data_IF_752795458680
#
_entry.id   IF_752795458680
#
_cell.length_a   1.000
_cell.length_b   1.000
_cell.length_c   1.000
_cell.angle_alpha   90.00
_cell.angle_beta   90.00
_cell.angle_gamma   90.00
#
_symmetry.space_group_name_H-M   'P 1'
#
loop_
_entity.id
_entity.type
_entity.pdbx_description
1 polymer ?
#
# COMPACT_ATOMS: atom_id res chain seq x y z
N UNK A 1 11.36 -11.85 -0.46
CA UNK A 1 12.49 -12.18 0.63
C UNK A 1 12.35 -13.99 0.79
N UNK A 2 11.46 -14.63 1.16
CA UNK A 2 11.54 -15.99 1.91
C UNK A 2 11.91 -16.79 0.59
N UNK A 3 11.64 -16.76 -0.48
CA UNK A 3 12.06 -17.80 -1.93
C UNK A 3 13.57 -17.57 -2.50
N UNK A 4 13.91 -16.94 -1.97
CA UNK A 4 15.27 -15.95 -2.43
C UNK A 4 16.45 -16.20 -1.38
N UNK A 5 15.98 -16.32 -0.24
CA UNK A 5 16.78 -16.34 1.04
C UNK A 5 16.03 -17.49 2.02
N UNK A 6 17.15 -17.94 2.70
CA UNK A 6 16.82 -18.67 3.97
C UNK A 6 16.34 -17.70 5.37
N UNK A 7 15.03 -17.30 4.88
CA UNK A 7 14.24 -16.39 5.78
C UNK A 7 13.34 -17.15 6.90
N UNK A 8 13.45 -16.91 8.10
CA UNK A 8 12.33 -17.07 9.47
C UNK A 8 11.46 -16.29 9.42
N UNK A 9 9.99 -15.97 9.54
CA UNK A 9 9.27 -14.78 9.64
C UNK A 9 8.39 -15.04 10.73
N UNK A 10 8.31 -14.13 11.91
CA UNK A 10 7.89 -13.99 12.77
C UNK A 10 7.15 -13.39 13.08
N UNK A 11 5.67 -13.68 13.12
CA UNK A 11 4.25 -12.65 13.80
C UNK A 11 4.49 -12.23 15.38
N UNK A 12 4.31 -11.21 15.57
CA UNK A 12 3.90 -10.97 16.94
C UNK A 12 2.68 -10.88 17.93
N UNK A 13 2.04 -11.04 16.95
CA UNK A 13 0.37 -10.76 17.03
C UNK A 13 0.08 -11.94 16.33
N UNK A 14 -1.46 -13.12 16.50
CA UNK A 14 -1.53 -13.60 16.12
C UNK A 14 -3.13 -13.24 15.59
N UNK A 15 -3.33 -12.30 16.46
CA UNK A 15 -4.42 -11.99 15.73
C UNK A 15 -4.82 -10.01 15.84
N UNK A 16 -4.88 -9.27 14.29
CA UNK A 16 -4.81 -7.66 14.50
C UNK A 16 -6.04 -7.08 14.83
N UNK A 17 -6.47 -6.68 16.38
CA UNK A 17 -7.30 -6.12 16.76
C UNK A 17 -8.14 -5.34 16.12
N UNK A 18 -8.04 -4.42 14.91
CA UNK A 18 -8.67 -3.52 14.22
C UNK A 18 -8.52 -4.38 12.31
N UNK A 19 -8.21 -5.26 11.81
CA UNK A 19 -8.81 -5.68 11.30
C UNK A 19 -8.93 -7.30 10.48
N UNK A 20 -10.17 -7.42 10.61
CA UNK A 20 -10.99 -9.20 10.17
C UNK A 20 -10.21 -9.42 9.39
N UNK A 21 -8.74 -10.06 9.45
CA UNK A 21 -7.96 -10.69 8.65
C UNK A 21 -8.98 -12.44 8.70
N UNK A 22 -9.42 -12.92 7.26
CA UNK A 22 -9.64 -13.90 7.44
C UNK A 22 -7.89 -15.10 7.54
N UNK A 23 -7.73 -15.19 8.61
CA UNK A 23 -6.36 -15.74 9.06
C UNK A 23 -5.96 -17.02 8.23
N UNK A 24 -7.41 -17.98 8.18
CA UNK A 24 -7.37 -18.96 7.43
C UNK A 24 -6.96 -18.88 5.90
N UNK A 25 -7.36 -17.46 5.25
CA UNK A 25 -6.83 -17.98 3.87
C UNK A 25 -5.73 -17.22 3.46
N UNK A 26 -5.04 -16.38 4.80
CA UNK A 26 -4.04 -15.83 4.69
C UNK A 26 -2.46 -16.99 4.87
N UNK A 27 -3.12 -18.26 5.92
CA UNK A 27 -2.23 -19.62 5.94
C UNK A 27 -2.07 -20.19 4.40
N UNK A 28 -3.35 -20.32 3.80
CA UNK A 28 -3.45 -20.96 2.72
C UNK A 28 -2.67 -20.18 1.36
N UNK A 29 -2.28 -18.98 1.42
CA UNK A 29 -1.76 -17.77 0.92
C UNK A 29 -0.21 -18.31 0.80
N UNK A 30 0.62 -18.09 2.14
CA UNK A 30 1.61 -18.20 2.59
C UNK A 30 2.57 -19.57 1.89
N UNK A 31 3.74 -18.71 1.46
CA UNK A 31 4.47 -19.98 1.24
C UNK A 31 5.34 -20.85 2.13
N UNK A 32 5.29 -20.06 3.36
CA UNK A 32 5.73 -20.59 4.58
C UNK A 32 4.82 -20.64 5.99
N UNK A 33 5.34 -21.68 7.00
CA UNK A 33 4.86 -21.86 7.76
C UNK A 33 4.89 -20.26 8.74
N UNK A 34 4.04 -20.34 9.46
CA UNK A 34 4.40 -18.33 10.11
C UNK A 34 4.68 -18.80 11.59
N UNK A 35 5.31 -17.97 12.20
CA UNK A 35 5.71 -18.52 13.55
C UNK A 35 5.04 -16.62 14.52
N UNK A 36 4.86 -17.50 15.67
CA UNK A 36 4.39 -16.23 16.45
C UNK A 36 5.25 -16.54 17.73
N UNK A 37 5.49 -15.03 18.08
CA UNK A 37 6.20 -14.57 18.97
C UNK A 37 5.63 -14.57 20.48
N UNK A 38 6.15 -15.10 21.42
CA UNK A 38 6.04 -14.96 22.43
C UNK A 38 5.53 -13.61 23.64
N UNK A 39 4.23 -12.98 23.43
CA UNK A 39 4.33 -11.71 23.68
C UNK A 39 3.87 -11.89 25.20
N UNK A 40 4.25 -10.61 26.15
CA UNK A 40 3.27 -10.36 27.54
C UNK A 40 3.34 -8.55 27.47
N UNK A 41 1.97 -8.52 27.27
CA UNK A 41 1.75 -7.02 27.47
C UNK A 41 1.90 -6.42 29.06
N UNK A 42 2.28 -4.84 28.53
CA UNK A 42 2.91 -4.34 29.63
C UNK A 42 2.03 -2.91 29.14
N UNK A 43 0.87 -2.97 29.69
CA UNK A 43 -0.07 -1.81 29.65
C UNK A 43 -0.33 -1.87 28.13
N UNK A 44 0.05 -0.69 27.07
CA UNK A 44 -0.37 -1.01 25.58
C UNK A 44 0.96 -1.31 24.89
N UNK A 45 1.37 -1.79 25.42
CA UNK A 45 3.39 -2.46 24.53
C UNK A 45 3.33 -4.24 25.00
N UNK A 46 3.60 -4.41 23.88
CA UNK A 46 4.44 -5.90 23.86
C UNK A 46 5.53 -5.89 23.66
N UNK A 47 6.19 -6.63 24.80
CA UNK A 47 8.01 -7.17 25.09
C UNK A 47 7.23 -8.61 24.96
N UNK A 48 8.37 -9.34 23.72
CA UNK A 48 8.66 -10.54 23.30
C UNK A 48 9.97 -11.26 24.60
N UNK A 49 9.19 -12.47 24.67
CA UNK A 49 10.10 -13.39 25.81
C UNK A 49 10.89 -13.85 24.54
N UNK A 50 11.85 -14.59 25.15
CA UNK A 50 12.75 -15.56 24.67
C UNK A 50 13.42 -15.13 23.30
N UNK A 51 13.58 -13.88 22.80
CA UNK A 51 13.95 -13.44 21.83
C UNK A 51 15.51 -13.98 21.12
N UNK A 52 16.23 -13.54 22.10
CA UNK A 52 17.82 -14.10 22.35
C UNK A 52 18.13 -15.76 22.16
N UNK A 53 17.06 -16.30 22.73
CA UNK A 53 16.96 -17.92 22.31
C UNK A 53 16.43 -18.15 21.07
N UNK A 54 15.93 -17.27 20.31
CA UNK A 54 15.37 -17.23 18.93
C UNK A 54 16.55 -16.77 18.14
N UNK A 55 17.34 -15.80 18.03
CA UNK A 55 18.08 -15.39 17.76
C UNK A 55 19.43 -16.33 17.79
N UNK A 56 19.85 -16.78 18.80
CA UNK A 56 21.21 -17.93 18.87
C UNK A 56 20.53 -19.53 18.42
N UNK A 57 19.36 -19.40 18.28
CA UNK A 57 19.20 -20.72 17.32
C UNK A 57 19.68 -20.34 15.76
N UNK A 58 19.36 -19.57 15.25
CA UNK A 58 19.59 -19.21 13.98
C UNK A 58 20.16 -18.36 13.51
N UNK A 59 21.02 -17.83 14.39
CA UNK A 59 22.63 -16.53 13.65
C UNK A 59 22.27 -16.07 12.76
N UNK A 60 21.15 -15.44 12.54
CA UNK A 60 20.86 -14.49 11.52
C UNK A 60 22.17 -13.43 10.87
N UNK A 61 22.10 -13.32 9.89
CA UNK A 61 23.31 -12.32 9.42
C UNK A 61 22.47 -10.86 9.31
N UNK A 62 21.02 -11.27 9.04
CA UNK A 62 20.11 -9.84 9.26
C UNK A 62 19.04 -9.90 9.74
N UNK A 63 18.36 -8.75 10.45
CA UNK A 63 17.23 -9.08 11.53
C UNK A 63 16.41 -7.88 10.77
N UNK A 64 15.27 -8.54 9.99
CA UNK A 64 14.37 -7.11 9.55
C UNK A 64 13.52 -6.78 10.74
N UNK A 65 12.89 -5.64 11.22
CA UNK A 65 12.50 -4.90 12.66
C UNK A 65 11.13 -4.26 12.09
N UNK A 66 9.93 -4.13 12.44
CA UNK A 66 9.49 -2.98 12.53
C UNK A 66 9.80 -1.97 12.77
N UNK A 67 9.52 -0.55 12.61
CA UNK A 67 9.72 0.62 12.68
C UNK A 67 10.34 1.05 13.90
N UNK A 68 10.21 1.73 14.66
CA UNK A 68 10.99 2.22 15.76
C UNK A 68 10.06 1.94 17.36
N UNK A 69 9.58 0.42 17.01
CA UNK A 69 9.04 -0.53 17.88
C UNK A 69 10.02 -1.01 19.27
N UNK A 70 8.86 -1.10 19.98
CA UNK A 70 9.75 -2.19 21.48
C UNK A 70 10.71 -3.60 21.19
N UNK A 71 10.09 -4.07 20.17
CA UNK A 71 10.59 -5.07 19.63
C UNK A 71 12.36 -4.50 18.69
N UNK A 72 12.12 -3.67 18.33
CA UNK A 72 13.24 -3.19 17.41
C UNK A 72 14.26 -2.68 18.82
N UNK A 73 14.02 -1.97 19.80
CA UNK A 73 15.00 -1.73 20.83
C UNK A 73 15.38 -2.81 21.46
N UNK A 74 14.71 -4.24 22.01
CA UNK A 74 14.60 -5.38 22.14
C UNK A 74 15.73 -5.95 21.22
N UNK A 75 15.55 -5.76 19.87
CA UNK A 75 16.45 -6.67 19.21
C UNK A 75 18.10 -5.55 19.14
N UNK A 76 18.07 -4.65 19.57
CA UNK A 76 19.22 -3.74 19.11
C UNK A 76 20.00 -3.63 20.53
N UNK A 77 19.53 -3.91 22.23
CA UNK A 77 19.40 -3.94 23.23
C UNK A 77 20.27 -5.42 23.47
N UNK A 78 19.86 -6.87 22.37
CA UNK A 78 20.10 -7.71 22.73
C UNK A 78 21.73 -7.92 22.41
N UNK A 79 21.59 -7.12 20.67
CA UNK A 79 22.79 -7.11 19.64
C UNK A 79 24.24 -6.66 20.75
N UNK A 80 23.91 -5.66 21.08
CA UNK A 80 25.03 -4.70 21.68
C UNK A 80 25.24 -5.57 23.40
N UNK A 81 24.35 -5.91 23.77
CA UNK A 81 24.52 -6.95 25.43
C UNK A 81 25.89 -8.08 25.00
N UNK A 82 24.96 -8.47 23.83
CA UNK A 82 26.24 -9.67 24.19
C UNK A 82 26.86 -9.91 22.67
N UNK A 83 26.91 -8.83 22.17
CA UNK A 83 28.10 -8.46 21.33
C UNK A 83 27.68 -9.23 19.72
N UNK A 84 26.22 -9.41 19.58
CA UNK A 84 26.38 -10.27 17.85
C UNK A 84 26.40 -9.68 17.11
N UNK A 85 27.07 -9.95 15.78
CA UNK A 85 27.12 -9.35 15.18
C UNK A 85 26.15 -9.05 13.62
N UNK A 86 24.80 -9.53 13.89
CA UNK A 86 23.84 -10.06 12.91
C UNK A 86 23.75 -7.44 12.59
N UNK A 87 22.88 -7.52 11.43
CA UNK A 87 22.90 -5.97 11.14
C UNK A 87 21.36 -6.16 11.56
N UNK A 88 20.78 -4.80 11.73
CA UNK A 88 19.88 -4.32 12.20
C UNK A 88 19.22 -3.67 10.74
N UNK A 89 17.90 -3.77 10.42
CA UNK A 89 17.38 -3.03 9.61
C UNK A 89 15.87 -2.84 9.80
N UNK A 90 15.37 -1.80 9.57
CA UNK A 90 13.84 -1.04 10.27
C UNK A 90 13.21 -1.27 8.69
N UNK A 91 12.12 -1.56 8.22
CA UNK A 91 10.92 -1.38 7.47
C UNK A 91 10.26 -0.23 8.08
N UNK A 92 10.18 0.98 7.57
CA UNK A 92 9.64 1.97 7.98
C UNK A 92 8.48 2.84 6.69
N UNK A 93 6.99 2.82 7.00
CA UNK A 93 6.29 2.96 6.24
C UNK A 93 5.44 4.51 7.10
N UNK A 94 6.30 5.34 7.19
CA UNK A 94 6.24 7.30 7.57
C UNK A 94 5.54 7.58 6.63
N UNK A 95 4.63 8.22 6.64
CA UNK A 95 3.94 9.31 6.06
C UNK A 95 4.80 10.37 5.98
N UNK A 96 5.47 11.19 4.64
CA UNK A 96 5.67 12.48 4.71
C UNK A 96 5.21 13.81 5.04
N UNK A 97 4.17 13.42 5.12
CA UNK A 97 3.04 14.66 5.78
C UNK A 97 3.31 14.51 7.06
N UNK A 98 3.20 13.75 8.01
CA UNK A 98 2.84 13.34 9.22
C UNK A 98 4.54 13.62 9.68
N UNK A 99 5.81 13.15 9.01
CA UNK A 99 7.22 13.57 9.26
C UNK A 99 7.86 14.86 9.08
N UNK A 100 6.50 15.75 7.79
CA UNK A 100 7.03 17.54 8.08
C UNK A 100 5.71 18.14 8.99
N UNK A 101 4.74 17.66 9.52
CA UNK A 101 3.88 18.23 9.85
C UNK A 101 4.31 18.24 11.32
N UNK A 102 5.01 17.36 11.95
CA UNK A 102 5.42 17.11 13.42
C UNK A 102 4.04 16.04 13.93
N UNK A 103 3.17 15.52 13.11
CA UNK A 103 2.20 14.73 14.02
C UNK A 103 2.10 13.50 14.57
N UNK A 104 3.98 13.53 14.44
CA UNK A 104 4.02 11.85 15.58
C UNK A 104 3.93 12.80 16.52
N UNK A 105 3.79 11.30 17.52
CA UNK A 105 3.78 11.76 19.43
C UNK A 105 4.86 12.19 19.75
N UNK A 106 5.33 12.96 20.62
CA UNK A 106 6.47 13.02 21.43
C UNK A 106 7.59 11.91 21.34
N UNK A 107 6.63 10.99 21.85
CA UNK A 107 7.53 9.19 22.07
C UNK A 107 7.88 8.64 20.85
N UNK A 108 7.40 8.34 19.61
CA UNK A 108 7.82 8.46 18.14
C UNK A 108 8.61 9.54 17.68
N UNK A 109 8.86 10.53 17.87
CA UNK A 109 10.04 11.50 17.95
C UNK A 109 11.55 11.20 17.98
N UNK A 110 11.29 11.50 19.50
CA UNK A 110 12.52 10.94 20.13
C UNK A 110 12.67 8.94 19.81
N UNK A 111 12.27 8.22 19.70
CA UNK A 111 12.52 6.81 19.49
C UNK A 111 12.92 6.89 18.23
N UNK A 112 12.67 7.55 17.13
CA UNK A 112 13.29 7.59 15.35
C UNK A 112 14.29 8.58 15.82
N UNK A 113 14.79 9.71 16.88
CA UNK A 113 16.20 9.93 16.92
C UNK A 113 16.97 9.24 17.68
N UNK A 114 16.78 8.41 18.68
CA UNK A 114 17.72 7.83 19.05
C UNK A 114 18.24 6.31 18.23
N UNK A 115 16.90 5.79 17.72
CA UNK A 115 17.26 4.50 17.21
C UNK A 115 17.29 4.40 15.90
N UNK A 116 17.53 5.38 15.46
CA UNK A 116 17.71 5.25 13.79
C UNK A 116 19.74 5.71 13.71
N UNK A 117 20.41 6.28 14.29
CA UNK A 117 21.93 6.06 14.08
C UNK A 117 21.92 4.74 14.75
N UNK A 118 21.13 3.85 15.38
CA UNK A 118 22.39 2.31 16.06
C UNK A 118 21.23 1.28 14.98
N UNK A 119 20.56 1.43 14.24
CA UNK A 119 19.90 0.63 13.05
C UNK A 119 21.05 0.33 11.68
N UNK A 120 21.80 -0.47 11.21
CA UNK A 120 22.49 -0.56 10.09
C UNK A 120 21.81 0.01 8.91
N UNK A 121 20.62 -0.17 8.70
CA UNK A 121 20.11 0.44 7.63
C UNK A 121 18.38 0.33 7.80
N UNK A 122 17.93 1.06 6.94
CA UNK A 122 15.98 1.10 6.78
C UNK A 122 15.45 0.71 5.22
N UNK A 123 14.42 0.73 5.02
CA UNK A 123 13.55 0.56 4.09
C UNK A 123 12.65 1.32 4.11
N UNK A 124 12.49 2.07 2.94
CA UNK A 124 11.43 3.31 3.23
C UNK A 124 10.41 3.55 2.14
N UNK A 125 9.43 3.44 2.45
CA UNK A 125 8.45 3.04 1.49
C UNK A 125 7.76 4.00 0.14
N UNK A 126 8.02 5.68 0.88
CA UNK A 126 7.79 6.63 0.22
C UNK A 126 9.48 7.59 0.06
N UNK A 127 9.20 8.06 -1.29
CA UNK A 127 10.20 8.18 -2.07
C UNK A 127 11.03 9.32 -1.22
N UNK A 128 9.97 10.38 -0.53
CA UNK A 128 10.20 12.09 -0.30
C UNK A 128 10.60 11.47 1.00
N UNK A 129 10.29 10.10 1.89
CA UNK A 129 10.65 10.22 3.38
C UNK A 129 12.00 9.46 3.22
N UNK A 130 12.76 8.76 1.81
CA UNK A 130 14.14 8.24 1.97
C UNK A 130 14.64 9.50 1.57
N UNK A 131 14.64 10.47 0.93
CA UNK A 131 15.11 11.62 0.79
C UNK A 131 15.87 12.12 1.73
N UNK A 132 14.80 12.57 2.67
CA UNK A 132 14.53 13.13 3.99
C UNK A 132 15.54 12.49 4.83
N UNK A 133 15.38 11.01 5.33
CA UNK A 133 16.42 10.37 6.01
C UNK A 133 17.76 10.44 5.08
N UNK A 134 18.09 10.05 3.92
CA UNK A 134 19.23 10.27 3.51
C UNK A 134 19.92 11.74 3.75
N UNK A 135 19.65 13.12 3.65
CA UNK A 135 19.87 13.95 4.31
C UNK A 135 20.40 14.19 5.69
N UNK A 136 19.23 13.51 6.75
CA UNK A 136 19.73 13.93 8.64
C UNK A 136 20.41 12.28 8.37
N UNK A 137 20.35 11.63 8.44
CA UNK A 137 20.85 9.74 8.65
C UNK A 137 22.10 9.41 8.36
N UNK A 138 22.15 9.69 6.98
CA UNK A 138 23.10 9.13 5.48
C UNK A 138 22.18 7.77 5.63
N UNK A 139 21.08 7.21 5.94
CA UNK A 139 20.75 5.92 6.01
C UNK A 139 19.54 5.96 5.10
N UNK A 140 19.03 4.57 4.79
CA UNK A 140 17.77 4.36 3.66
C UNK A 140 17.35 4.33 2.52
N UNK A 141 16.89 2.97 2.36
CA UNK A 141 16.73 2.62 1.20
C UNK A 141 15.46 2.41 0.40
N UNK A 142 15.13 3.61 -0.67
CA UNK A 142 13.67 3.40 -0.80
C UNK A 142 13.28 2.24 -1.60
N UNK A 143 12.51 1.76 -0.64
CA UNK A 143 11.70 0.21 -1.40
C UNK A 143 10.19 0.26 -1.46
N UNK A 144 9.56 0.98 -2.61
CA UNK A 144 8.24 0.96 -2.47
C UNK A 144 7.35 -0.09 -2.68
N UNK A 145 6.47 -0.51 -2.28
CA UNK A 145 5.40 -1.61 -1.94
C UNK A 145 5.31 -1.75 -3.27
N UNK A 146 5.73 -3.15 -3.96
CA UNK A 146 5.43 -3.78 -5.20
C UNK A 146 5.20 -4.94 -4.95
N UNK A 147 4.15 -5.50 -6.09
CA UNK A 147 4.16 -6.87 -6.24
C UNK A 147 4.82 -7.77 -6.86
N UNK A 148 5.37 -8.84 -7.21
CA UNK A 148 6.11 -9.69 -7.83
C UNK A 148 5.28 -9.31 -9.15
N UNK A 149 5.25 -9.00 -10.09
CA UNK A 149 4.45 -8.58 -11.61
C UNK A 149 4.85 -9.69 -12.57
N UNK A 150 5.02 -10.49 -12.48
CA UNK A 150 5.22 -12.01 -13.12
C UNK A 150 3.84 -12.43 -12.85
N UNK A 151 3.68 -12.61 -11.75
CA UNK A 151 2.88 -13.57 -10.65
C UNK A 151 1.50 -12.81 -10.58
N UNK A 152 1.78 -11.07 -10.60
CA UNK A 152 0.04 -10.52 -10.63
C UNK A 152 -0.64 -10.57 -11.65
N UNK A 153 0.50 -10.21 -12.72
CA UNK A 153 -0.23 -10.24 -14.31
C UNK A 153 -0.51 -11.72 -14.40
N UNK A 154 -0.25 -13.31 -13.87
CA UNK A 154 -0.99 -14.49 -14.40
C UNK A 154 -2.19 -14.50 -13.33
N UNK A 155 -2.21 -13.75 -12.47
CA UNK A 155 -3.77 -14.14 -11.95
C UNK A 155 -4.37 -13.12 -12.23
N UNK A 156 -4.08 -11.73 -13.06
CA UNK A 156 -5.13 -10.87 -13.46
C UNK A 156 -5.53 -11.82 -14.77
N UNK A 157 -4.53 -12.31 -15.20
CA UNK A 157 -4.66 -13.22 -16.61
C UNK A 157 -5.99 -14.18 -16.82
N UNK A 158 -5.64 -14.67 -15.12
CA UNK A 158 -6.75 -16.01 -15.06
C UNK A 158 -7.82 -15.57 -14.28
N UNK A 159 -7.98 -13.94 -14.22
CA UNK A 159 -9.64 -13.40 -13.54
C UNK A 159 -10.67 -12.57 -14.47
N UNK A 160 -9.84 -12.91 -15.77
CA UNK A 160 -10.45 -12.39 -16.76
C UNK A 160 -12.38 -13.08 -16.80
N UNK A 161 -12.72 -14.43 -16.82
CA UNK A 161 -13.87 -14.67 -16.59
C UNK A 161 -14.64 -13.64 -15.93
N UNK A 162 -13.99 -14.11 -14.59
CA UNK A 162 -14.84 -13.58 -13.08
C UNK A 162 -15.11 -12.01 -13.35
N UNK A 163 -14.08 -10.85 -14.42
CA UNK A 163 -14.25 -9.93 -14.49
C UNK A 163 -15.10 -9.45 -15.37
N UNK A 164 -15.81 -10.33 -16.51
CA UNK A 164 -16.45 -10.22 -17.08
C UNK A 164 -17.71 -10.12 -17.25
N UNK A 165 -17.59 -11.49 -15.99
CA UNK A 165 -19.03 -11.68 -15.20
C UNK A 165 -19.48 -10.73 -14.02
N UNK A 166 -18.63 -10.06 -13.22
CA UNK A 166 -18.41 -8.89 -12.36
C UNK A 166 -19.47 -7.96 -13.46
N UNK A 167 -18.72 -7.38 -14.40
CA UNK A 167 -18.99 -6.48 -15.84
C UNK A 167 -20.14 -6.16 -15.95
N UNK A 168 -20.89 -7.21 -16.25
CA UNK A 168 -22.25 -7.83 -16.76
C UNK A 168 -23.31 -7.72 -15.49
N UNK A 169 -22.93 -7.97 -14.48
CA UNK A 169 -23.84 -8.05 -13.34
C UNK A 169 -23.92 -6.77 -12.63
N UNK A 170 -23.11 -6.05 -13.08
CA UNK A 170 -23.04 -4.54 -12.39
C UNK A 170 -23.72 -3.65 -13.19
N UNK A 171 -23.68 -4.04 -14.90
CA UNK A 171 -24.05 -3.14 -16.11
C UNK A 171 -23.20 -2.48 -16.33
N UNK A 172 -22.00 -2.64 -16.34
CA UNK A 172 -20.85 -1.73 -16.67
C UNK A 172 -20.52 -2.00 -18.53
N UNK A 173 -21.05 -2.51 -18.65
CA UNK A 173 -20.77 -3.37 -20.49
C UNK A 173 -20.91 -1.62 -21.07
N UNK A 174 -20.18 -1.39 -21.77
CA UNK A 174 -19.40 0.06 -22.78
C UNK A 174 -19.39 0.67 -21.63
N UNK A 175 -19.64 0.87 -20.83
CA UNK A 175 -19.05 2.30 -19.96
C UNK A 175 -17.83 2.43 -19.78
N UNK A 176 -16.56 3.47 -19.67
CA UNK A 176 -15.64 3.59 -18.99
C UNK A 176 -15.86 3.80 -17.10
N UNK A 177 -14.98 3.03 -16.51
CA UNK A 177 -15.24 2.73 -15.37
C UNK A 177 -14.16 3.67 -14.35
N UNK A 178 -14.08 4.19 -13.37
CA UNK A 178 -13.36 5.19 -12.69
C UNK A 178 -13.74 4.02 -11.11
N UNK A 179 -12.37 3.71 -10.87
CA UNK A 179 -12.43 2.49 -9.80
C UNK A 179 -11.88 3.73 -8.29
N UNK A 180 -12.67 3.67 -7.14
CA UNK A 180 -11.78 3.69 -6.07
C UNK A 180 -11.71 2.31 -4.96
N UNK A 181 -10.54 2.33 -4.33
CA UNK A 181 -10.31 0.86 -3.18
C UNK A 181 -9.65 1.45 -2.26
N UNK A 182 -10.61 0.98 -0.92
CA UNK A 182 -10.10 1.45 0.27
C UNK A 182 -11.01 1.58 1.33
N UNK A 183 -10.76 1.96 2.41
CA UNK A 183 -11.85 2.03 3.57
C UNK A 183 -11.73 3.49 3.48
N UNK A 184 -13.55 3.17 3.87
CA UNK A 184 -14.52 4.36 3.60
C UNK A 184 -14.63 5.71 4.52
N UNK A 185 -13.38 6.22 5.25
CA UNK A 185 -12.97 7.32 6.51
C UNK A 185 -12.30 8.56 5.60
N UNK A 186 -12.45 9.08 6.32
CA UNK A 186 -12.12 10.33 6.33
C UNK A 186 -11.06 11.08 5.78
N UNK A 187 -9.61 9.95 5.95
CA UNK A 187 -8.27 10.59 5.30
C UNK A 187 -8.15 10.22 3.79
N UNK A 188 -9.43 9.09 3.54
CA UNK A 188 -8.93 8.67 2.62
C UNK A 188 -10.06 9.71 1.23
N UNK A 189 -11.00 10.57 1.32
CA UNK A 189 -11.41 11.78 1.03
C UNK A 189 -12.11 11.57 -0.59
N UNK A 190 -12.76 10.31 -0.20
CA UNK A 190 -13.85 9.43 -1.28
C UNK A 190 -14.80 10.93 -1.78
N UNK A 191 -15.11 11.70 -0.71
CA UNK A 191 -16.03 12.55 -0.90
C UNK A 191 -15.52 13.82 -1.80
N UNK A 192 -14.30 14.38 -2.10
CA UNK A 192 -13.73 14.95 -3.27
C UNK A 192 -13.55 13.99 -4.62
N UNK A 193 -13.73 12.72 -4.41
CA UNK A 193 -13.86 12.03 -5.73
C UNK A 193 -15.11 11.80 -6.32
N UNK A 194 -16.17 12.15 -5.34
CA UNK A 194 -17.76 12.09 -5.62
C UNK A 194 -18.15 13.23 -6.57
N UNK A 195 -17.51 14.41 -5.84
CA UNK A 195 -17.74 15.80 -6.19
C UNK A 195 -16.98 16.26 -7.54
N UNK A 196 -15.88 15.44 -7.80
CA UNK A 196 -15.34 15.70 -9.17
C UNK A 196 -15.83 14.79 -10.01
N UNK A 197 -16.57 13.63 -9.46
CA UNK A 197 -17.25 12.65 -10.86
C UNK A 197 -18.39 12.73 -11.15
N UNK A 198 -18.79 14.02 -10.28
CA UNK A 198 -20.41 14.39 -10.29
C UNK A 198 -20.70 14.90 -11.82
N UNK A 199 -19.89 15.88 -12.45
CA UNK A 199 -19.96 16.71 -14.18
C UNK A 199 -19.96 15.85 -14.91
N UNK A 200 -19.08 14.25 -14.87
CA UNK A 200 -18.43 13.57 -15.66
C UNK A 200 -19.80 12.13 -15.53
N UNK A 201 -20.76 12.04 -14.99
CA UNK A 201 -21.61 10.87 -14.47
C UNK A 201 -22.19 10.49 -15.91
N UNK A 202 -22.60 10.98 -16.89
CA UNK A 202 -22.67 10.96 -18.24
C UNK A 202 -21.92 10.12 -19.02
N UNK A 203 -20.33 10.28 -18.85
CA UNK A 203 -19.61 9.42 -19.63
C UNK A 203 -19.07 8.72 -18.81
N UNK A 204 -19.12 8.23 -17.66
CA UNK A 204 -18.21 6.92 -16.84
C UNK A 204 -19.05 6.58 -15.77
N UNK A 205 -18.63 5.26 -15.24
CA UNK A 205 -19.04 4.73 -14.02
C UNK A 205 -18.18 5.26 -12.54
N UNK A 206 -18.45 5.41 -11.90
CA UNK A 206 -17.71 5.37 -10.47
C UNK A 206 -17.87 4.07 -9.64
N UNK A 207 -16.94 3.09 -9.34
CA UNK A 207 -17.38 2.09 -8.66
C UNK A 207 -16.13 2.39 -7.25
N UNK A 208 -16.97 1.95 -5.96
CA UNK A 208 -16.03 2.71 -4.75
C UNK A 208 -16.15 1.10 -4.25
N UNK A 209 -15.03 0.87 -3.63
CA UNK A 209 -15.11 -0.76 -3.27
C UNK A 209 -14.23 -0.47 -1.74
N UNK A 210 -14.99 -1.00 -0.89
CA UNK A 210 -14.46 -0.97 0.74
C UNK A 210 -15.60 -0.56 1.51
N UNK A 211 -14.99 -0.49 2.52
CA UNK A 211 -16.37 -0.11 3.84
C UNK A 211 -15.43 0.47 5.03
N UNK A 212 -16.78 1.58 6.34
CA UNK A 212 -15.69 2.05 6.82
C UNK A 212 -17.08 3.08 6.88
N UNK A 213 -16.96 4.06 8.44
CA UNK A 213 -17.22 4.98 9.39
C UNK A 213 -18.41 6.19 7.87
N UNK A 214 -17.61 6.27 6.91
CA UNK A 214 -17.62 7.70 5.99
C UNK A 214 -19.08 6.86 4.79
N UNK A 215 -19.44 5.59 5.35
CA UNK A 215 -19.99 5.17 3.93
C UNK A 215 -21.55 5.68 4.02
N UNK A 216 -21.98 5.96 4.76
CA UNK A 216 -23.24 6.18 5.22
C UNK A 216 -23.47 7.92 4.58
N UNK A 217 -22.45 8.68 4.85
CA UNK A 217 -22.39 9.73 4.55
C UNK A 217 -21.84 9.94 3.13
N UNK A 218 -21.50 9.42 2.73
CA UNK A 218 -20.88 9.08 1.16
C UNK A 218 -21.93 8.81 0.03
N UNK A 219 -22.92 7.56 0.87
CA UNK A 219 -23.95 7.61 0.23
C UNK A 219 -24.97 8.70 -0.41
N UNK A 220 -25.07 9.50 1.45
CA UNK A 220 -25.97 10.47 0.88
C UNK A 220 -25.70 11.22 -0.14
N UNK A 221 -24.66 12.12 0.03
CA UNK A 221 -23.65 12.81 -0.69
C UNK A 221 -24.18 12.44 -2.41
N UNK A 222 -23.65 11.08 -2.62
CA UNK A 222 -24.10 10.21 -3.96
C UNK A 222 -25.33 11.08 -4.36
N UNK A 223 -26.28 10.46 -3.61
CA UNK A 223 -28.04 10.95 -3.75
C UNK A 223 -28.02 12.72 -3.75
N UNK A 224 -27.62 13.14 -2.92
CA UNK A 224 -27.62 14.63 -3.46
C UNK A 224 -26.85 15.08 -4.84
N UNK A 225 -26.24 14.86 -4.95
CA UNK A 225 -25.55 14.93 -6.48
C UNK A 225 -26.05 14.00 -7.83
N UNK A 226 -27.11 13.01 -7.23
CA UNK A 226 -27.14 12.32 -8.53
C UNK A 226 -26.26 11.37 -9.21
N UNK A 227 -25.05 11.41 -8.40
CA UNK A 227 -24.17 10.50 -9.32
C UNK A 227 -23.99 9.18 -9.67
N UNK A 228 -25.09 8.76 -9.03
CA UNK A 228 -25.18 7.08 -9.33
C UNK A 228 -23.93 6.05 -9.02
N UNK A 229 -23.24 6.38 -7.84
CA UNK A 229 -22.05 5.69 -7.85
C UNK A 229 -22.16 4.04 -7.44
N UNK A 230 -21.48 3.35 -7.47
CA UNK A 230 -21.64 2.13 -7.18
C UNK A 230 -20.95 1.75 -5.96
N UNK A 231 -21.81 1.36 -5.25
CA UNK A 231 -20.85 1.38 -3.62
C UNK A 231 -21.04 -0.61 -3.55
N UNK A 232 -20.03 -1.06 -3.96
CA UNK A 232 -19.58 -2.40 -3.49
C UNK A 232 -19.39 -3.21 -2.60
N UNK A 233 -19.19 -2.25 -1.81
CA UNK A 233 -18.56 -2.89 0.09
C UNK A 233 -17.21 -3.59 -0.17
N UNK A 234 -16.91 -4.09 0.46
CA UNK A 234 -15.78 -4.99 1.21
C UNK A 234 -15.75 -6.03 0.16
N UNK A 235 -14.46 -6.04 -0.45
CA UNK A 235 -13.93 -7.06 -1.76
C UNK A 235 -12.34 -7.72 -1.38
N UNK A 236 -12.22 -8.55 -1.09
CA UNK A 236 -10.95 -9.39 -0.82
C UNK A 236 -10.55 -10.50 -2.51
N UNK A 237 -9.27 -10.69 -2.42
CA UNK A 237 -8.57 -11.80 -2.88
C UNK A 237 -8.53 -11.81 -4.64
N UNK A 238 -9.36 -12.77 -5.29
CA UNK A 238 -9.87 -12.72 -6.42
C UNK A 238 -10.50 -11.69 -6.68
N UNK A 239 -12.00 -11.45 -6.32
CA UNK A 239 -12.83 -10.69 -6.39
C UNK A 239 -12.51 -9.46 -6.31
N UNK A 240 -11.48 -9.28 -5.42
CA UNK A 240 -11.09 -7.68 -5.35
C UNK A 240 -10.06 -6.98 -6.91
N UNK A 241 -9.26 -8.31 -7.49
CA UNK A 241 -8.42 -8.14 -8.12
C UNK A 241 -9.25 -8.12 -9.54
N UNK A 242 -10.32 -8.81 -9.82
CA UNK A 242 -11.30 -8.87 -10.83
C UNK A 242 -11.79 -7.53 -11.18
N UNK A 243 -11.47 -6.72 -10.06
CA UNK A 243 -12.11 -5.18 -10.89
C UNK A 243 -11.58 -4.22 -11.18
N UNK A 244 -10.41 -4.45 -10.70
CA UNK A 244 -8.67 -3.90 -11.54
C UNK A 244 -8.87 -3.95 -12.62
N UNK A 245 -9.26 -5.09 -12.92
CA UNK A 245 -9.56 -5.67 -14.52
C UNK A 245 -10.36 -4.92 -15.40
N UNK A 246 -11.54 -4.24 -15.14
CA UNK A 246 -12.70 -3.81 -15.39
C UNK A 246 -12.74 -2.43 -15.41
N UNK A 247 -11.94 -1.46 -14.26
CA UNK A 247 -11.01 -0.37 -14.52
C UNK A 247 -10.68 0.18 -15.30
N UNK A 248 -10.80 1.28 -15.97
CA UNK A 248 -9.79 2.21 -16.95
C UNK A 248 -8.85 3.06 -16.52
N UNK A 249 -9.77 3.69 -15.17
CA UNK A 249 -8.89 4.67 -14.51
C UNK A 249 -9.22 4.33 -13.05
N UNK A 250 -8.18 4.78 -12.14
CA UNK A 250 -7.70 3.95 -11.05
C UNK A 250 -7.44 5.80 -9.85
N UNK A 251 -8.84 6.08 -8.83
CA UNK A 251 -8.07 7.05 -8.27
C UNK A 251 -8.11 7.13 -6.27
N UNK A 252 -6.99 7.25 -6.04
CA UNK A 252 -6.23 7.48 -4.66
C UNK A 252 -6.50 9.00 -4.12
N UNK A 253 -7.46 9.56 -3.31
CA UNK A 253 -7.89 10.94 -3.03
C UNK A 253 -7.02 11.19 -1.84
N UNK A 254 -6.56 10.29 -1.19
CA UNK A 254 -6.43 10.68 -0.11
C UNK A 254 -5.40 11.63 0.15
N UNK A 255 -6.09 12.46 1.61
CA UNK A 255 -5.14 13.71 2.16
C UNK A 255 -4.11 13.47 2.67
N UNK A 256 -3.84 12.02 4.01
CA UNK A 256 -2.50 11.01 4.08
C UNK A 256 -2.45 10.12 3.58
N UNK A 257 -1.59 9.19 3.49
CA UNK A 257 -1.34 8.19 2.60
C UNK A 257 -0.06 7.87 3.07
N UNK A 258 0.45 6.92 3.68
CA UNK A 258 2.00 6.38 3.66
C UNK A 258 2.43 5.64 2.29
N UNK A 259 2.01 4.69 1.92
CA UNK A 259 2.06 4.67 0.58
C UNK A 259 1.31 4.68 -0.87
N UNK A 260 -0.21 3.67 -0.12
CA UNK A 260 -1.03 3.23 -0.91
C UNK A 260 -0.66 2.37 -1.55
N UNK A 261 -0.40 1.04 -1.20
CA UNK A 261 -0.38 -0.03 -2.22
C UNK A 261 -1.13 -0.45 -3.21
N UNK A 262 -2.28 -0.13 -2.90
CA UNK A 262 -3.76 -0.42 -4.15
C UNK A 262 -3.39 0.63 -5.09
N UNK A 263 -2.43 1.32 -5.48
CA UNK A 263 -1.78 2.49 -6.55
C UNK A 263 -1.14 0.97 -7.05
N UNK A 264 -0.17 0.01 -6.57
CA UNK A 264 0.81 -0.52 -7.20
C UNK A 264 -0.03 -1.84 -8.01
N UNK A 265 -1.23 -2.58 -7.16
CA UNK A 265 -2.44 -3.42 -7.50
C UNK A 265 -3.01 -2.92 -9.15
N UNK A 266 -3.31 -1.44 -9.15
CA UNK A 266 -4.08 -1.11 -10.05
C UNK A 266 -3.00 -0.52 -11.39
N UNK A 267 -1.79 -0.43 -11.05
CA UNK A 267 -0.93 -0.33 -12.57
C UNK A 267 -0.61 -1.46 -13.33
N UNK A 268 -0.66 -2.20 -12.37
CA UNK A 268 -0.35 -3.94 -12.77
C UNK A 268 -1.74 -4.21 -13.35
N UNK A 269 -2.70 -4.35 -12.89
CA UNK A 269 -3.53 -4.55 -13.63
C UNK A 269 -4.21 -3.81 -15.21
N UNK A 270 -2.83 -2.89 -15.01
CA UNK A 270 -3.49 -1.47 -16.83
C UNK A 270 -4.78 -0.59 -16.55
N UNK A 271 -4.31 -0.56 -15.12
CA UNK A 271 -5.42 1.47 -14.52
C UNK A 271 -4.59 2.41 -15.18
N UNK A 272 -4.96 3.24 -15.83
CA UNK A 272 -4.57 4.44 -15.34
C UNK A 272 -4.93 5.39 -14.28
N UNK A 273 -3.82 5.81 -13.42
CA UNK A 273 -3.97 6.02 -12.18
C UNK A 273 -4.01 7.83 -11.82
N UNK A 274 -4.60 8.10 -10.73
CA UNK A 274 -4.66 9.30 -10.53
C UNK A 274 -4.60 9.77 -9.32
N UNK A 275 -3.25 9.70 -8.30
CA UNK A 275 -2.82 9.67 -7.42
C UNK A 275 -2.48 11.04 -6.44
N UNK A 276 -2.91 11.13 -5.53
CA UNK A 276 -2.68 12.55 -4.70
C UNK A 276 -1.39 12.76 -4.19
N UNK A 277 -0.77 13.85 -4.53
CA UNK A 277 0.51 14.15 -3.99
C UNK A 277 0.76 14.03 -2.62
N UNK A 278 -0.26 13.54 -1.58
CA UNK A 278 -0.07 13.24 -0.25
C UNK A 278 0.16 11.62 0.21
N UNK A 279 -0.23 10.99 -0.94
CA UNK A 279 -0.10 9.70 -0.94
C UNK A 279 1.59 9.20 -1.59
N UNK A 280 2.23 8.49 -0.42
CA UNK A 280 3.43 7.86 -1.12
C UNK A 280 4.21 7.41 -2.29
N UNK A 281 2.99 6.39 -2.78
CA UNK A 281 2.44 5.99 -4.37
C UNK A 281 2.62 7.10 -4.95
N UNK A 282 2.59 8.18 -5.00
CA UNK A 282 2.88 9.21 -6.02
C UNK A 282 3.98 9.15 -6.48
N UNK A 283 4.86 8.77 -5.61
CA UNK A 283 6.85 8.37 -6.14
C UNK A 283 6.83 7.27 -7.37
N UNK A 284 5.58 6.70 -7.65
CA UNK A 284 5.87 5.78 -8.72
C UNK A 284 5.27 5.79 -10.07
N UNK A 285 4.41 7.47 -9.92
CA UNK A 285 3.49 8.06 -10.94
C UNK A 285 4.78 8.70 -12.16
N UNK A 286 4.29 8.69 -13.10
CA UNK A 286 5.33 9.39 -14.50
C UNK A 286 4.05 9.46 -15.16
N UNK A 287 4.27 11.35 -15.38
CA UNK A 287 3.06 11.56 -15.64
C UNK A 287 3.46 11.79 -17.07
N UNK A 288 1.85 11.50 -17.65
CA UNK A 288 1.80 10.83 -18.90
C UNK A 288 1.91 9.61 -19.31
N UNK A 289 2.44 9.03 -19.00
CA UNK A 289 2.89 7.15 -18.83
C UNK A 289 1.41 6.69 -18.09
N UNK A 290 1.79 6.57 -17.21
CA UNK A 290 0.95 5.51 -16.29
C UNK A 290 -0.20 6.15 -14.84
N UNK A 291 0.16 7.70 -14.98
CA UNK A 291 -1.11 8.10 -14.13
C UNK A 291 -0.76 10.01 -14.01
N UNK A 292 -1.43 10.42 -13.32
CA UNK A 292 -1.06 11.78 -13.16
C UNK A 292 -1.02 11.93 -11.41
N UNK A 293 -0.31 13.25 -10.60
CA UNK A 293 -0.74 13.02 -9.14
C UNK A 293 -0.67 14.89 -9.31
N UNK A 294 -2.08 14.90 -8.21
CA UNK A 294 -3.19 16.02 -8.08
C UNK A 294 -3.05 15.87 -6.63
N UNK A 295 -3.24 17.55 -6.44
CA UNK A 295 -3.68 18.26 -4.76
C UNK A 295 -5.21 17.85 -4.19
N UNK A 296 -4.72 16.66 -3.75
CA UNK A 296 -6.13 15.90 -2.76
C UNK A 296 -7.22 17.60 -2.70
N UNK A 297 -7.12 18.39 -2.42
CA UNK A 297 -7.78 19.80 -2.29
C UNK A 297 -8.30 20.57 -3.02
N UNK A 298 -7.76 20.20 -4.44
CA UNK A 298 -8.44 20.20 -5.41
C UNK A 298 -9.36 19.80 -6.17
N UNK A 299 -10.48 19.96 -6.00
CA UNK A 299 -12.06 18.82 -6.48
C UNK A 299 -11.74 19.27 -8.44
N UNK A 300 -11.14 20.60 -8.59
CA UNK A 300 -11.16 21.72 -9.62
C UNK A 300 -10.26 20.54 -10.64
N UNK A 301 -9.27 20.45 -10.38
CA UNK A 301 -7.93 19.52 -10.87
C UNK A 301 -8.56 18.06 -10.82
N UNK A 302 -8.91 17.48 -9.67
CA UNK A 302 -9.03 16.13 -10.51
C UNK A 302 -10.31 15.93 -11.56
N UNK A 303 -11.55 16.61 -11.32
CA UNK A 303 -11.97 16.82 -12.27
C UNK A 303 -11.74 17.20 -13.96
N UNK A 304 -10.71 17.66 -13.98
CA UNK A 304 -10.43 18.23 -15.02
C UNK A 304 -9.05 16.78 -15.53
N UNK A 305 -8.54 16.53 -14.90
CA UNK A 305 -7.87 15.14 -15.15
C UNK A 305 -8.76 13.49 -15.61
N UNK A 306 -9.40 13.68 -14.48
CA UNK A 306 -10.64 13.06 -14.96
C UNK A 306 -10.92 12.45 -16.62
N UNK A 307 -11.56 14.09 -16.77
CA UNK A 307 -12.41 14.44 -18.31
C UNK A 307 -11.38 14.38 -19.20
N UNK A 308 -10.09 14.80 -19.30
CA UNK A 308 -9.04 14.25 -19.99
C UNK A 308 -8.78 12.36 -20.40
N UNK A 309 -8.79 12.05 -19.04
CA UNK A 309 -8.70 10.66 -19.40
C UNK A 309 -9.96 10.03 -19.87
N UNK A 310 -11.08 10.37 -19.62
CA UNK A 310 -12.15 9.72 -20.13
C UNK A 310 -12.09 10.02 -21.56
N UNK A 311 -11.30 11.30 -21.99
CA UNK A 311 -11.50 11.60 -23.41
C UNK A 311 -10.79 10.70 -24.10
N UNK A 312 -9.77 10.73 -23.60
CA UNK A 312 -8.80 9.24 -24.25
C UNK A 312 -8.75 8.10 -24.52
N UNK A 313 -10.09 7.98 -23.56
CA UNK A 313 -10.30 6.32 -23.79
C UNK A 313 -11.25 5.16 -24.93
N UNK A 314 -10.93 4.75 -25.64
CA UNK A 314 -11.81 4.32 -26.84
C UNK A 314 -12.98 3.53 -26.10
N UNK A 315 -14.22 3.28 -26.93
CA UNK A 315 -15.24 2.95 -26.08
C UNK A 315 -14.79 1.01 -25.76
N UNK A 316 -15.34 1.24 -24.67
CA UNK A 316 -14.86 -0.85 -23.98
C UNK A 316 -15.86 -1.36 -24.97
N UNK A 317 -15.60 -2.11 -25.66
CA UNK A 317 -16.75 -3.31 -26.75
C UNK A 317 -16.08 -4.66 -25.32
N UNK A 318 -15.08 -5.14 -24.91
CA UNK A 318 -14.76 -6.13 -24.30
C UNK A 318 -13.74 -6.21 -22.79
N UNK A 319 -13.69 -6.58 -21.93
CA UNK A 319 -12.83 -6.59 -21.07
C UNK A 319 -11.45 -7.61 -21.74
N UNK A 320 -10.24 -7.20 -21.23
CA UNK A 320 -9.17 -8.16 -21.85
C UNK A 320 -8.22 -7.18 -20.79
N UNK A 321 -7.21 -7.88 -20.77
CA UNK A 321 -5.81 -8.31 -20.21
C UNK A 321 -4.75 -6.85 -20.80
N UNK A 322 -5.23 -5.62 -20.27
CA UNK A 322 -4.16 -4.24 -20.22
C UNK A 322 -2.71 -4.66 -20.29
N UNK A 323 -1.98 -3.82 -20.41
CA UNK A 323 -0.71 -3.83 -20.93
C UNK A 323 -0.71 -3.38 -19.13
N UNK A 324 0.62 -3.85 -18.48
CA UNK A 324 1.34 -3.25 -17.33
C UNK A 324 1.82 -1.94 -17.17
N UNK A 325 1.53 -1.27 -16.20
CA UNK A 325 1.69 -0.13 -16.01
C UNK A 325 2.89 0.18 -14.61
N UNK A 326 3.06 -0.71 -14.44
CA UNK A 326 4.18 -0.12 -13.08
C UNK A 326 5.39 0.15 -14.21
N UNK A 327 5.98 1.29 -13.30
CA UNK A 327 7.37 1.44 -13.72
C UNK A 327 8.51 0.98 -13.40
N UNK A 328 8.65 0.13 -12.62
CA UNK A 328 9.44 -0.96 -12.29
C UNK A 328 8.74 -2.51 -11.89
N UNK A 329 9.55 -3.20 -12.21
CA UNK A 329 9.27 -5.11 -11.57
C UNK A 329 10.02 -5.12 -10.36
N UNK A 330 9.43 -6.11 -9.98
CA UNK A 330 9.94 -6.57 -8.68
C UNK A 330 10.95 -6.84 -8.34
N UNK A 331 12.06 -8.13 -9.58
CA UNK A 331 13.39 -8.19 -9.08
C UNK A 331 14.18 -7.27 -9.28
N UNK A 332 14.36 -6.32 -10.43
CA UNK A 332 15.02 -4.69 -10.09
C UNK A 332 14.83 -4.15 -9.07
N UNK A 333 13.52 -3.98 -8.15
CA UNK A 333 13.49 -3.04 -6.86
C UNK A 333 14.24 -4.11 -5.91
N UNK A 334 13.90 -5.03 -5.95
CA UNK A 334 14.50 -6.22 -4.58
C UNK A 334 15.74 -6.14 -5.07
N UNK A 335 16.47 -6.49 -6.28
CA UNK A 335 18.32 -6.34 -6.80
C UNK A 335 18.97 -4.68 -5.42
N UNK A 336 17.95 -3.88 -6.43
CA UNK A 336 18.94 -2.50 -5.51
C UNK A 336 18.89 -2.45 -3.81
N UNK A 337 17.18 -2.78 -3.52
CA UNK A 337 17.39 -3.19 -1.81
C UNK A 337 18.84 -3.47 -0.96
N UNK A 338 18.43 -4.99 -1.95
CA UNK A 338 19.97 -5.73 -1.81
C UNK A 338 21.26 -4.99 -1.72
N UNK A 339 21.57 -4.77 -2.97
CA UNK A 339 22.63 -3.88 -3.03
C UNK A 339 22.59 -2.68 -1.99
N UNK A 340 21.88 -1.64 -1.54
CA UNK A 340 21.47 -0.80 -0.18
C UNK A 340 22.12 -1.16 1.01
N UNK A 341 21.84 -2.47 1.54
CA UNK A 341 21.79 -3.40 2.39
C UNK A 341 23.68 -4.16 2.78
N UNK A 342 23.94 -4.32 1.28
CA UNK A 342 25.11 -5.02 1.57
C UNK A 342 26.11 -4.53 1.43
N UNK A 343 26.23 -3.17 0.56
CA UNK A 343 26.73 -2.30 0.07
C UNK A 343 27.54 -0.97 1.60
N UNK A 344 26.25 -1.13 2.19
CA UNK A 344 26.34 -0.11 3.53
C UNK A 344 27.54 -0.64 4.98
#
# INVERSE_FOLDING_TARGET
LYTHFNCEIYFQYEDMILQNFNMESLYNQCCYKPHFLKCRTLGRRNIVHGLRKIIKKYCPEYIFVPEFSILTIQVLLIKYLYNYKYKVISICDDSYDMLMGNDFSIQHRWARRIITPLLDNLFLVDNRVHVWYQKHYKKGVWMPIISDDIKARRIYEALLPLSVKINRDYGLEGYKVILFVGRLVALKNVSSLIKAYSPLKQMAKLVIIGDGECRGDLEKLDRKLETKAIFVGRKEGDELLAWYNIADIFVLPSVQEAFGAVTNEALLAGCYTLVSEKAGSSSIIHSGFNGEIFNPHSTIELTQLLKIQINKLDSKDNIKLKDNLMPYSFVNMLDRALQGIVGS
#
